data_IF_072030041493
#
_entry.id   IF_072030041493
#
_cell.length_a   1.000
_cell.length_b   1.000
_cell.length_c   1.000
_cell.angle_alpha   90.00
_cell.angle_beta   90.00
_cell.angle_gamma   90.00
#
_symmetry.space_group_name_H-M   'P 1'
#
loop_
_entity.id
_entity.type
_entity.pdbx_description
1 polymer ?
#
# COMPACT_ATOMS: atom_id res chain seq x y z
N UNK A 1 -4.10 -6.38 -12.62
CA UNK A 1 -3.89 -4.85 -12.32
C UNK A 1 -3.40 -4.98 -10.84
N UNK A 2 -3.21 -3.65 -10.33
CA UNK A 2 -2.63 -3.62 -8.86
C UNK A 2 -2.83 -2.36 -8.46
N UNK A 3 -3.96 -1.80 -7.18
CA UNK A 3 -3.59 -0.27 -6.43
C UNK A 3 -2.47 -0.20 -5.80
N UNK A 4 -2.01 1.17 -5.92
CA UNK A 4 -0.61 1.62 -5.56
C UNK A 4 -1.02 3.09 -4.51
N UNK A 5 -1.70 2.69 -2.89
CA UNK A 5 -1.92 3.75 -2.13
C UNK A 5 -0.80 4.45 -1.11
N UNK A 6 -0.81 5.85 -1.98
CA UNK A 6 -0.21 6.76 -0.66
C UNK A 6 -0.62 7.51 0.29
N UNK A 7 0.69 8.12 0.73
CA UNK A 7 0.34 9.02 1.78
C UNK A 7 -0.93 10.19 1.51
N UNK A 8 -0.77 10.87 0.11
CA UNK A 8 -2.03 11.70 -0.05
C UNK A 8 -3.44 11.19 -0.04
N UNK A 9 -3.62 10.00 -0.12
CA UNK A 9 -5.17 9.45 0.08
C UNK A 9 -5.74 9.70 1.89
N UNK A 10 -4.57 9.09 2.60
CA UNK A 10 -4.43 10.00 4.19
C UNK A 10 -5.19 11.75 4.01
N UNK A 11 -3.63 12.30 3.34
CA UNK A 11 -4.56 13.76 3.73
C UNK A 11 -5.32 14.14 2.74
N UNK A 12 -6.16 13.72 1.88
CA UNK A 12 -7.28 13.98 1.15
C UNK A 12 -8.77 13.40 1.71
N UNK A 13 -8.40 12.70 3.19
CA UNK A 13 -9.36 11.91 3.38
C UNK A 13 -10.17 10.83 2.82
N UNK A 14 -9.02 10.55 1.73
CA UNK A 14 -10.09 9.48 0.65
C UNK A 14 -10.29 8.24 0.97
N UNK A 15 -10.09 7.69 2.41
CA UNK A 15 -10.02 6.12 3.01
C UNK A 15 -10.92 5.33 2.56
N UNK A 16 -12.49 6.34 2.68
CA UNK A 16 -13.68 5.24 1.89
C UNK A 16 -13.82 5.42 1.12
N UNK A 17 -13.60 6.22 -0.27
CA UNK A 17 -13.95 6.33 -1.39
C UNK A 17 -12.86 5.36 -1.82
N UNK A 18 -11.67 5.30 -1.64
CA UNK A 18 -10.63 4.12 -1.73
C UNK A 18 -11.29 2.51 -1.34
N UNK A 19 -11.57 2.44 0.11
CA UNK A 19 -12.38 1.30 0.19
C UNK A 19 -13.38 0.59 -0.86
N UNK A 20 -14.21 1.68 -1.49
CA UNK A 20 -15.61 1.17 -2.22
C UNK A 20 -14.70 1.01 -3.63
N UNK A 21 -13.48 1.99 -3.97
CA UNK A 21 -13.38 1.52 -5.28
C UNK A 21 -12.71 0.04 -5.10
N UNK A 22 -11.59 -0.26 -4.23
CA UNK A 22 -10.94 -1.59 -3.89
C UNK A 22 -12.08 -2.49 -4.07
N UNK A 23 -12.99 -2.82 -3.48
CA UNK A 23 -14.29 -3.53 -3.41
C UNK A 23 -14.77 -3.55 -4.67
N UNK A 24 -15.14 -2.31 -5.22
CA UNK A 24 -16.25 -2.75 -5.97
C UNK A 24 -15.43 -3.14 -7.72
N UNK A 25 -14.14 -2.42 -7.17
CA UNK A 25 -13.26 -2.68 -8.61
C UNK A 25 -12.44 -4.25 -8.49
N UNK A 26 -12.89 -5.25 -7.41
CA UNK A 26 -12.13 -6.36 -6.91
C UNK A 26 -10.84 -6.63 -6.90
N UNK A 27 -10.48 -5.36 -6.82
CA UNK A 27 -8.19 -5.04 -7.58
C UNK A 27 -7.60 -5.28 -6.07
N UNK A 28 -6.66 -6.40 -6.45
CA UNK A 28 -5.65 -6.09 -4.86
C UNK A 28 -5.06 -4.43 -4.79
N UNK A 29 -4.48 -4.27 -3.51
CA UNK A 29 -4.38 -2.84 -3.06
C UNK A 29 -2.92 -3.09 -2.64
N UNK A 30 -1.47 -2.21 -2.46
CA UNK A 30 -1.02 -2.64 -1.54
C UNK A 30 -0.49 -0.90 -1.44
N UNK A 31 0.34 -0.79 0.15
CA UNK A 31 0.48 0.89 0.35
C UNK A 31 1.41 1.10 0.53
N UNK A 32 2.31 2.41 0.33
CA UNK A 32 3.01 3.06 0.99
C UNK A 32 3.43 3.11 2.54
N UNK A 33 4.47 3.42 2.87
CA UNK A 33 4.79 3.89 4.37
C UNK A 33 3.23 4.56 4.90
N UNK A 34 3.65 5.45 3.94
CA UNK A 34 2.95 6.65 4.09
C UNK A 34 1.18 7.06 3.67
N UNK A 35 0.95 5.55 3.44
CA UNK A 35 -0.36 5.14 2.59
C UNK A 35 -0.84 3.97 3.86
N UNK A 36 0.02 3.48 5.16
CA UNK A 36 -0.25 2.89 5.61
C UNK A 36 -1.43 3.65 6.29
N UNK A 37 -2.42 2.77 6.61
CA UNK A 37 -4.41 2.87 7.58
C UNK A 37 -5.18 3.03 6.45
N UNK A 38 -4.67 3.70 5.21
CA UNK A 38 -5.84 3.94 4.14
C UNK A 38 -6.92 2.70 3.66
N UNK A 39 -6.41 1.70 3.93
CA UNK A 39 -6.91 0.25 3.76
C UNK A 39 -6.87 -0.31 5.30
N UNK A 40 -8.19 -1.20 5.74
CA UNK A 40 -7.39 -1.77 6.85
C UNK A 40 -6.57 -3.21 6.20
N UNK A 41 -6.04 -3.53 7.30
CA UNK A 41 -4.80 -4.45 7.18
C UNK A 41 -5.32 -6.21 7.08
N UNK A 42 -6.44 -5.72 7.57
CA UNK A 42 -7.58 -7.33 7.50
C UNK A 42 -8.18 -7.32 6.56
N UNK A 43 -8.25 -6.07 5.58
CA UNK A 43 -8.99 -6.26 4.00
C UNK A 43 -8.62 -7.36 3.15
N UNK A 44 -9.58 -8.30 2.79
CA UNK A 44 -9.09 -9.41 1.62
C UNK A 44 -8.31 -8.88 0.91
N UNK A 45 -8.62 -7.86 -0.04
CA UNK A 45 -7.91 -7.45 -0.99
C UNK A 45 -6.26 -6.90 -0.13
N UNK A 46 -6.11 -6.69 1.13
CA UNK A 46 -4.67 -5.66 0.87
C UNK A 46 -3.76 -6.84 0.80
N UNK A 47 -2.53 -6.40 0.34
CA UNK A 47 -1.97 -7.35 -0.08
C UNK A 47 -0.51 -7.12 1.16
N UNK A 48 -0.25 -5.60 1.15
CA UNK A 48 0.72 -5.13 2.58
C UNK A 48 1.54 -4.06 1.95
N UNK A 49 2.31 -3.29 2.88
CA UNK A 49 3.42 -2.06 2.01
C UNK A 49 4.52 -2.68 1.14
N UNK A 50 4.97 -2.09 0.11
CA UNK A 50 5.56 -2.19 -0.90
C UNK A 50 6.76 -1.23 -0.40
N UNK A 51 7.73 -1.21 -1.02
CA UNK A 51 9.01 -0.54 -0.92
C UNK A 51 10.42 -1.13 -0.28
N UNK A 52 11.27 -0.70 -0.08
CA UNK A 52 13.02 -0.84 0.59
C UNK A 52 12.22 -2.31 1.88
N UNK A 53 11.27 -1.57 2.54
CA UNK A 53 11.20 -2.39 3.77
C UNK A 53 9.47 -3.43 3.99
N UNK A 54 9.13 -3.41 2.83
CA UNK A 54 8.05 -3.98 2.08
C UNK A 54 7.95 -5.43 2.19
N UNK A 55 6.76 -5.92 1.97
CA UNK A 55 6.63 -7.31 1.93
C UNK A 55 6.73 -8.15 0.67
N UNK A 56 7.35 -9.23 1.07
CA UNK A 56 7.76 -9.85 -0.68
C UNK A 56 6.65 -9.70 -1.67
N UNK A 57 5.79 -10.32 -1.18
CA UNK A 57 4.56 -10.26 -1.90
C UNK A 57 3.84 -9.26 -2.40
N UNK A 58 4.00 -8.21 -1.53
CA UNK A 58 4.02 -6.63 -2.35
C UNK A 58 4.66 -6.14 -3.15
N UNK A 59 5.52 -6.29 -3.35
CA UNK A 59 7.09 -5.66 -3.88
C UNK A 59 6.93 -6.42 -4.91
N UNK A 60 7.12 -7.74 -5.38
CA UNK A 60 7.03 -8.60 -6.45
C UNK A 60 5.48 -8.43 -7.31
N UNK A 61 4.22 -7.90 -6.52
CA UNK A 61 3.17 -7.65 -7.24
C UNK A 61 3.22 -6.51 -7.73
N UNK A 62 3.78 -5.70 -7.34
CA UNK A 62 4.48 -4.31 -8.00
C UNK A 62 5.44 -4.40 -9.39
N UNK A 63 6.14 -5.00 -8.89
CA UNK A 63 7.17 -6.00 -10.40
C UNK A 63 6.26 -6.30 -11.42
N UNK A 64 4.95 -7.15 -10.78
CA UNK A 64 4.57 -8.54 -12.05
C UNK A 64 2.81 -7.67 -12.42
N UNK A 65 2.68 -7.24 -11.98
CA UNK A 65 1.14 -6.31 -12.47
C UNK A 65 1.35 -5.41 -13.57
N UNK A 66 0.30 -5.87 -14.69
CA UNK A 66 -0.17 -5.19 -15.61
C UNK A 66 -0.06 -3.82 -15.60
N UNK A 67 -1.00 -3.06 -14.90
CA UNK A 67 -1.70 -1.92 -14.62
C UNK A 67 -1.22 -1.63 -13.07
N UNK A 68 -0.55 -0.48 -12.94
CA UNK A 68 -0.27 0.09 -11.85
C UNK A 68 -1.25 1.24 -11.23
N UNK A 69 -2.06 1.24 -10.76
CA UNK A 69 -3.37 2.43 -10.32
C UNK A 69 -2.77 2.94 -9.53
N UNK A 70 -1.90 4.29 -9.13
CA UNK A 70 -1.08 4.79 -8.21
C UNK A 70 -1.96 6.10 -7.80
N UNK A 71 -1.98 6.20 -6.52
CA UNK A 71 -3.19 7.32 -5.97
C UNK A 71 -2.34 8.08 -4.88
N UNK A 72 -2.25 9.16 -4.63
CA UNK A 72 -0.92 10.01 -3.59
C UNK A 72 -0.17 9.65 -3.19
N UNK A 73 1.01 9.26 -4.31
CA UNK A 73 2.29 8.88 -4.12
C UNK A 73 2.92 9.41 -4.71
N UNK A 74 4.55 9.69 -4.19
CA UNK A 74 5.18 10.57 -5.18
C UNK A 74 6.28 9.61 -6.13
N UNK A 75 6.10 8.13 -5.41
CA UNK A 75 7.42 7.50 -6.44
C UNK A 75 8.88 7.71 -6.13
N UNK A 76 8.98 8.13 -4.61
CA UNK A 76 10.37 8.49 -4.38
C UNK A 76 11.09 7.06 -4.33
N UNK A 77 12.70 6.97 -3.95
CA UNK A 77 13.58 6.58 -4.38
C UNK A 77 13.08 5.01 -3.22
N UNK A 78 12.68 5.00 -1.67
CA UNK A 78 12.43 4.10 -1.02
C UNK A 78 11.17 3.30 -1.67
N UNK A 79 10.81 3.67 -2.35
CA UNK A 79 9.64 2.94 -2.95
C UNK A 79 9.75 2.18 -4.56
N UNK A 80 10.26 3.03 -5.31
CA UNK A 80 10.62 2.58 -6.52
C UNK A 80 12.19 1.53 -6.89
N UNK A 81 12.72 1.98 -5.97
CA UNK A 81 14.14 0.75 -6.03
C UNK A 81 15.18 1.35 -7.02
N UNK A 82 15.35 0.10 -7.97
CA UNK A 82 16.12 0.78 -9.59
C UNK A 82 14.50 0.98 -10.26
N UNK A 83 14.30 2.40 -10.50
CA UNK A 83 13.61 2.84 -11.91
C UNK A 83 13.15 1.69 -12.96
N UNK A 84 14.69 0.95 -13.19
CA UNK A 84 14.04 0.27 -14.62
C UNK A 84 13.46 -1.33 -13.84
N UNK A 85 13.71 -1.55 -13.23
CA UNK A 85 12.75 -2.81 -12.56
C UNK A 85 11.58 -2.31 -11.35
N UNK A 86 11.47 -1.17 -11.44
CA UNK A 86 9.52 -0.88 -11.21
C UNK A 86 8.49 -1.09 -12.14
N UNK A 87 7.88 -1.90 -11.81
CA UNK A 87 6.69 -2.11 -12.67
C UNK A 87 6.90 -1.95 -14.15
N UNK A 88 8.09 -2.63 -14.63
CA UNK A 88 8.57 -2.83 -15.79
C UNK A 88 7.15 -3.12 -17.19
N UNK A 89 6.35 -4.05 -16.75
CA UNK A 89 5.42 -4.35 -17.61
C UNK A 89 3.97 -3.68 -17.51
N UNK A 90 4.01 -2.61 -16.40
CA UNK A 90 2.62 -2.36 -15.96
C UNK A 90 2.36 -1.04 -16.60
N UNK A 91 1.25 -0.58 -17.43
CA UNK A 91 0.97 0.51 -17.61
C UNK A 91 0.54 1.98 -16.50
N UNK A 92 0.85 2.54 -16.04
CA UNK A 92 0.94 3.27 -14.82
C UNK A 92 -0.26 4.58 -14.62
N UNK A 93 -0.88 4.55 -14.85
CA UNK A 93 -2.12 5.63 -13.75
C UNK A 93 -1.88 6.09 -12.91
N UNK A 94 -1.76 7.54 -12.85
CA UNK A 94 -0.91 8.18 -11.69
C UNK A 94 -1.99 9.28 -11.07
N UNK A 95 -2.38 9.27 -10.07
CA UNK A 95 -3.46 10.50 -9.20
C UNK A 95 -2.67 11.32 -8.24
N UNK A 96 -2.41 12.47 -8.37
CA UNK A 96 -1.85 13.63 -7.48
C UNK A 96 -2.33 14.73 -7.86
N UNK A 97 -2.73 15.53 -6.29
CA UNK A 97 -3.00 17.02 -6.94
C UNK A 97 -1.52 17.98 -6.95
N UNK A 98 -0.23 17.41 -7.27
CA UNK A 98 0.63 17.98 -7.23
C UNK A 98 1.40 17.52 -8.74
N UNK A 99 1.02 18.75 -9.40
CA UNK A 99 1.62 18.14 -10.94
C UNK A 99 3.04 18.30 -11.45
N UNK A 100 3.71 18.86 -10.42
CA UNK A 100 5.63 18.64 -9.98
C UNK A 100 5.91 17.10 -10.14
N UNK A 101 5.19 16.37 -9.15
CA UNK A 101 5.11 15.39 -8.59
C UNK A 101 4.60 14.12 -10.03
N UNK A 102 4.00 14.47 -10.79
CA UNK A 102 3.70 13.40 -12.13
C UNK A 102 4.93 13.64 -13.31
N UNK A 103 4.88 12.06 -13.29
CA UNK A 103 5.69 11.46 -14.51
C UNK A 103 7.36 12.60 -13.67
N UNK A 104 7.50 12.76 -12.42
CA UNK A 104 9.07 13.17 -12.04
C UNK A 104 9.84 11.99 -12.15
N UNK A 105 9.86 10.42 -11.47
CA UNK A 105 10.24 10.00 -11.07
C UNK A 105 10.56 8.42 -11.72
N UNK A 106 9.27 8.21 -12.11
CA UNK A 106 8.37 7.41 -12.95
C UNK A 106 7.89 7.33 -14.40
N UNK A 107 7.86 7.41 -15.36
CA UNK A 107 7.12 7.68 -16.68
C UNK A 107 5.53 7.62 -16.43
N UNK A 108 4.80 8.07 -16.49
CA UNK A 108 3.12 7.69 -16.65
C UNK A 108 3.00 8.09 -17.61
N UNK A 109 1.95 6.43 -17.46
CA UNK A 109 0.77 6.66 -18.68
C UNK A 109 -0.26 7.82 -19.04
N UNK A 110 -0.76 7.19 -17.92
CA UNK A 110 -2.23 8.05 -18.00
C UNK A 110 -1.72 9.29 -16.49
N UNK A 111 -1.83 10.32 -16.67
CA UNK A 111 -1.76 11.29 -15.61
C UNK A 111 -3.10 12.09 -15.10
N UNK A 112 -3.42 11.99 -14.21
CA UNK A 112 -4.59 12.62 -13.38
C UNK A 112 -4.10 13.34 -12.54
N UNK A 113 -4.12 14.58 -13.02
CA UNK A 113 -3.98 15.76 -11.69
C UNK A 113 -5.50 16.22 -11.31
N UNK A 114 -5.97 15.75 -9.72
CA UNK A 114 -6.76 15.87 -9.14
C UNK A 114 -6.71 16.07 -7.47
N UNK A 115 -7.44 16.00 -6.93
CA UNK A 115 -7.42 15.45 -5.35
C UNK A 115 -7.96 14.13 -5.18
N UNK A 116 -7.16 13.19 -4.35
CA UNK A 116 -7.22 11.69 -4.41
C UNK A 116 -8.88 11.46 -4.22
N UNK A 117 -9.57 12.32 -3.15
CA UNK A 117 -11.15 12.28 -2.79
C UNK A 117 -11.97 11.98 -3.74
N UNK A 118 -12.13 13.47 -4.58
CA UNK A 118 -13.05 14.16 -5.79
C UNK A 118 -12.34 12.92 -7.10
N UNK A 119 -11.10 12.43 -7.31
CA UNK A 119 -10.93 11.60 -8.63
C UNK A 119 -11.53 10.45 -7.66
N UNK A 120 -11.55 9.69 -6.88
CA UNK A 120 -12.04 7.89 -6.47
C UNK A 120 -13.61 8.39 -6.17
N UNK A 121 -14.21 9.59 -5.91
CA UNK A 121 -15.47 9.53 -6.08
C UNK A 121 -16.23 9.76 -7.35
N UNK A 122 -15.54 10.29 -8.60
CA UNK A 122 -15.73 10.14 -9.82
C UNK A 122 -15.94 8.63 -10.17
N UNK A 123 -14.43 8.21 -9.89
CA UNK A 123 -14.22 6.51 -10.12
C UNK A 123 -15.07 5.84 -10.15
N UNK A 124 -15.64 5.63 -8.61
CA UNK A 124 -16.69 5.04 -8.00
C UNK A 124 -18.04 5.03 -8.80
N UNK A 125 -18.42 5.71 -9.57
CA UNK A 125 -19.26 5.88 -10.48
C UNK A 125 -19.13 5.16 -11.91
N UNK A 126 -18.06 4.57 -12.49
CA UNK A 126 -17.88 3.89 -12.93
C UNK A 126 -17.13 2.57 -12.32
N UNK A 127 -16.91 2.44 -11.05
CA UNK A 127 -16.21 0.99 -11.07
C UNK A 127 -17.14 -0.27 -11.52
N UNK A 128 -16.34 -0.53 -12.01
CA UNK A 128 -16.99 -2.31 -12.23
C UNK A 128 -15.60 -3.56 -11.56
N UNK A 129 -16.49 -4.67 -11.10
CA UNK A 129 -15.77 -5.92 -11.16
C UNK A 129 -14.67 -6.29 -12.06
N UNK A 130 -13.68 -6.27 -11.50
CA UNK A 130 -12.67 -6.99 -12.78
C UNK A 130 -12.61 -8.63 -12.28
N UNK A 131 -11.54 -9.41 -13.41
CA UNK A 131 -11.84 -10.73 -13.13
C UNK A 131 -10.36 -10.89 -12.84
N UNK A 132 -10.02 -10.65 -11.52
CA UNK A 132 -8.57 -10.43 -10.71
C UNK A 132 -8.22 -11.88 -9.89
N UNK A 133 -9.38 -13.17 -9.85
CA UNK A 133 -8.84 -13.70 -8.72
C UNK A 133 -7.51 -14.82 -9.11
N UNK A 134 -7.22 -15.32 -10.52
CA UNK A 134 -6.10 -15.63 -10.27
C UNK A 134 -4.67 -14.91 -10.04
N UNK A 135 -4.74 -13.53 -10.40
CA UNK A 135 -4.01 -12.87 -10.11
C UNK A 135 -3.82 -12.70 -8.17
N UNK A 136 -4.92 -12.77 -7.34
CA UNK A 136 -5.32 -12.56 -6.16
C UNK A 136 -4.70 -14.23 -5.66
N UNK A 137 -4.33 -15.20 -6.19
CA UNK A 137 -4.36 -16.10 -5.88
C UNK A 137 -2.43 -16.64 -6.13
N UNK A 138 -2.50 -15.95 -7.01
CA UNK A 138 -0.72 -16.41 -7.50
C UNK A 138 -0.25 -15.07 -6.55
N UNK A 139 -0.72 -13.88 -6.03
CA UNK A 139 -0.45 -13.01 -4.99
C UNK A 139 0.01 -13.92 -3.35
N UNK A 140 -1.01 -14.41 -3.13
CA UNK A 140 -1.12 -15.36 -2.07
C UNK A 140 -0.54 -16.56 -1.83
N UNK A 141 -0.22 -16.80 -3.10
CA UNK A 141 1.28 -18.38 -3.58
C UNK A 141 3.09 -17.44 -2.70
N UNK A 142 2.83 -16.68 -3.54
CA UNK A 142 4.12 -16.03 -2.83
C UNK A 142 4.19 -14.72 -1.40
N UNK A 143 2.86 -14.72 -1.01
CA UNK A 143 3.00 -14.67 0.46
C UNK A 143 3.19 -15.61 1.17
N UNK A 144 2.85 -16.34 0.88
CA UNK A 144 2.85 -18.03 1.34
C UNK A 144 4.17 -18.48 1.78
N UNK A 145 4.82 -18.70 0.19
CA UNK A 145 5.90 -18.85 -0.04
C UNK A 145 7.14 -18.00 0.88
N UNK A 146 6.72 -16.93 1.06
CA UNK A 146 7.86 -15.58 1.87
C UNK A 146 7.09 -14.81 2.77
N UNK A 147 6.45 -15.85 3.71
CA UNK A 147 5.89 -15.40 5.40
C UNK A 147 6.78 -14.40 5.76
N UNK A 148 6.16 -13.12 6.23
CA UNK A 148 6.71 -12.38 7.30
C UNK A 148 7.70 -12.93 8.66
N UNK A 149 8.46 -13.54 8.54
CA UNK A 149 9.18 -14.27 9.57
C UNK A 149 10.12 -13.64 10.32
N UNK A 150 9.50 -14.19 11.89
CA UNK A 150 10.19 -13.43 13.11
C UNK A 150 11.24 -14.50 13.43
N UNK A 151 12.78 -13.80 13.05
CA UNK A 151 13.71 -14.95 14.12
C UNK A 151 13.53 -14.57 15.35
N UNK A 152 13.49 -16.10 15.67
CA UNK A 152 13.28 -16.77 17.08
C UNK A 152 14.52 -16.99 17.94
N UNK A 153 15.50 -17.17 16.74
CA UNK A 153 16.90 -17.62 17.37
C UNK A 153 18.21 -17.07 18.04
N UNK A 154 17.61 -15.85 17.67
CA UNK A 154 18.77 -14.92 18.07
C UNK A 154 18.66 -13.74 19.06
N UNK A 155 17.85 -13.83 20.10
CA UNK A 155 17.62 -13.47 21.54
C UNK A 155 16.25 -12.37 21.19
N UNK A 156 16.38 -11.48 21.94
CA UNK A 156 15.12 -10.45 21.64
C UNK A 156 14.93 -9.40 20.55
N UNK A 157 14.37 -9.66 19.13
CA UNK A 157 13.87 -9.15 18.26
C UNK A 157 13.08 -7.50 18.54
N UNK A 158 13.50 -6.52 17.79
CA UNK A 158 12.02 -5.43 17.79
C UNK A 158 10.65 -5.80 17.25
N UNK A 159 10.38 -6.65 16.45
CA UNK A 159 9.23 -7.76 16.45
C UNK A 159 8.86 -8.38 17.43
N UNK A 160 9.64 -8.91 18.09
CA UNK A 160 9.01 -10.05 19.34
C UNK A 160 8.16 -8.78 20.31
N UNK A 161 9.66 -7.77 20.73
CA UNK A 161 8.99 -6.86 21.52
C UNK A 161 7.48 -6.21 20.86
N UNK A 162 7.70 -5.47 19.59
CA UNK A 162 5.98 -5.22 18.87
C UNK A 162 5.07 -6.60 19.09
N UNK A 163 5.26 -7.84 19.09
CA UNK A 163 4.08 -8.50 19.42
C UNK A 163 3.64 -8.45 20.83
N UNK A 164 4.40 -8.40 21.99
CA UNK A 164 4.61 -8.54 22.79
C UNK A 164 3.89 -7.37 23.32
N UNK A 165 3.50 -6.06 23.17
CA UNK A 165 2.97 -4.91 23.26
C UNK A 165 2.10 -4.54 22.38
N UNK A 166 1.66 -5.48 21.53
CA UNK A 166 0.63 -5.68 20.68
C UNK A 166 -0.56 -6.18 21.40
N UNK A 167 0.09 -7.59 22.22
CA UNK A 167 -0.70 -8.61 22.98
C UNK A 167 -1.11 -8.15 24.12
N UNK A 168 -0.60 -7.25 24.93
CA UNK A 168 -0.68 -6.78 26.21
C UNK A 168 -1.53 -5.15 26.38
N UNK A 169 -1.05 -4.42 24.84
CA UNK A 169 -1.84 -3.28 24.87
C UNK A 169 -2.55 -3.02 23.46
N UNK A 170 -3.68 -3.69 23.52
CA UNK A 170 -4.72 -3.12 22.02
C UNK A 170 -4.95 -2.08 22.20
N UNK A 171 -5.21 -0.90 22.94
CA UNK A 171 -5.86 0.09 22.74
C UNK A 171 -4.37 1.76 22.52
N UNK A 172 -3.38 0.88 22.59
CA UNK A 172 -2.04 1.65 22.74
C UNK A 172 -1.58 2.49 21.50
N UNK A 173 -1.48 3.69 21.46
CA UNK A 173 -1.11 4.38 19.98
C UNK A 173 0.10 4.23 19.99
N UNK A 174 1.20 3.75 19.14
CA UNK A 174 2.75 2.92 18.63
C UNK A 174 3.21 4.33 17.99
N UNK A 175 3.78 4.86 18.67
CA UNK A 175 4.67 5.96 17.73
C UNK A 175 6.05 5.55 17.77
N UNK A 176 6.60 4.82 16.18
CA UNK A 176 8.22 4.70 16.32
C UNK A 176 9.27 5.13 15.07
N UNK A 177 10.48 5.34 15.50
CA UNK A 177 10.79 5.51 14.18
C UNK A 177 10.91 4.76 13.05
N UNK A 178 10.61 5.65 11.77
CA UNK A 178 10.09 5.40 10.78
C UNK A 178 11.20 4.08 9.89
N UNK A 179 12.34 4.04 10.12
CA UNK A 179 13.55 3.90 9.89
C UNK A 179 14.13 2.48 9.86
N UNK A 180 13.76 1.74 11.40
CA UNK A 180 13.91 0.67 11.86
C UNK A 180 13.12 -0.63 12.29
N UNK A 181 11.94 -0.28 12.62
CA UNK A 181 11.07 -1.24 12.56
C UNK A 181 10.27 -1.81 11.24
N UNK A 182 10.13 -2.74 10.57
CA UNK A 182 9.88 -3.58 9.39
C UNK A 182 8.59 -3.65 10.07
N UNK A 183 7.66 -2.77 10.06
CA UNK A 183 6.50 -3.06 10.99
C UNK A 183 5.32 -3.70 10.11
N UNK A 184 5.15 -5.11 9.93
CA UNK A 184 4.46 -5.79 10.35
C UNK A 184 3.80 -5.40 11.54
N UNK A 185 2.89 -4.52 11.78
CA UNK A 185 2.32 -4.77 12.95
C UNK A 185 0.86 -5.47 12.72
N UNK A 186 1.01 -6.62 13.52
CA UNK A 186 -0.84 -7.38 13.51
C UNK A 186 -1.55 -6.08 13.32
N UNK A 187 -2.75 -6.58 12.86
CA UNK A 187 -3.78 -5.96 12.94
C UNK A 187 -4.34 -4.81 14.05
N UNK A 188 -3.52 -4.17 14.64
CA UNK A 188 -4.25 -3.12 15.34
C UNK A 188 -4.93 -1.22 14.81
N UNK A 189 -6.09 -1.34 15.49
CA UNK A 189 -7.17 -0.08 14.39
C UNK A 189 -5.23 0.54 14.49
N UNK A 190 -5.26 1.50 13.21
CA UNK A 190 -4.35 2.67 13.27
C UNK A 190 -5.70 3.90 13.73
N UNK A 191 -5.64 4.41 14.34
CA UNK A 191 -6.33 5.92 14.39
C UNK A 191 -5.23 6.66 14.30
N UNK A 192 -5.18 7.30 13.36
CA UNK A 192 -4.47 8.52 12.61
C UNK A 192 -5.52 9.53 14.12
N UNK A 193 -4.94 10.07 14.56
CA UNK A 193 -5.24 11.28 15.44
C UNK A 193 -4.71 12.34 14.75
N UNK A 194 -5.50 13.01 13.84
CA UNK A 194 -5.42 14.36 13.62
C UNK A 194 -4.80 15.06 14.50
N UNK A 195 -3.71 15.72 14.97
CA UNK A 195 -3.23 16.70 15.64
C UNK A 195 -3.57 18.14 14.91
N UNK A 196 -4.29 18.87 15.83
CA UNK A 196 -4.56 20.89 15.00
C UNK A 196 -3.86 21.40 15.52
#
# INVERSE_FOLDING_TARGET
>A
PLILAGGGINVARANENLRRFVEAENVPVVTTIMGKGTIPTTHPLYVGNCGMHGKYAANKAVSECDLLFSIGTRFNDRITGDLNEFAPKAKIVHIDVDTASISRNVVVDVPIVADANVALDKLNEWAEPKKTAEWQKQIKAWDEENPLGMRRDKGMTPQMIMEHINKNYKDAIYVTPCCRSGCSTPAGRSRTSSLR
#
